data_IF_626711743268
#
_entry.id   IF_626711743268
#
_cell.length_a   1.000
_cell.length_b   1.000
_cell.length_c   1.000
_cell.angle_alpha   90.00
_cell.angle_beta   90.00
_cell.angle_gamma   90.00
#
_symmetry.space_group_name_H-M   'P 1'
#
loop_
_entity.id
_entity.type
_entity.pdbx_description
1 polymer ?
#
# COMPACT_ATOMS: atom_id res chain seq x y z
N UNK A 1 -3.59 5.04 23.32
CA UNK A 1 -2.88 4.75 22.17
C UNK A 1 -2.26 3.38 22.22
N UNK A 2 -2.81 2.24 21.31
CA UNK A 2 -1.77 1.01 21.56
C UNK A 2 -1.23 1.01 20.53
N UNK A 3 0.20 1.02 20.81
CA UNK A 3 1.21 0.90 19.94
C UNK A 3 2.28 -0.79 20.37
N UNK A 4 2.90 -1.28 19.08
CA UNK A 4 3.95 -2.30 19.04
C UNK A 4 5.66 -1.87 19.41
N UNK A 5 5.98 -2.06 20.32
CA UNK A 5 7.15 -1.14 20.60
C UNK A 5 7.96 -2.93 20.19
N UNK A 6 8.94 -2.48 19.37
CA UNK A 6 9.59 -4.06 19.09
C UNK A 6 11.27 -3.52 20.29
N UNK A 7 11.43 -3.65 21.16
CA UNK A 7 12.57 -3.42 22.15
C UNK A 7 14.11 -4.54 21.38
N UNK A 8 13.46 -5.31 20.68
CA UNK A 8 14.61 -6.29 19.81
C UNK A 8 15.46 -5.16 18.39
N UNK A 9 14.55 -4.49 17.97
CA UNK A 9 15.07 -3.70 16.78
C UNK A 9 15.32 -2.41 17.03
N UNK A 10 16.24 -2.05 18.15
CA UNK A 10 16.16 -0.54 18.74
C UNK A 10 15.58 0.04 18.84
N UNK A 11 14.25 -0.41 19.23
CA UNK A 11 13.40 0.17 19.76
C UNK A 11 11.99 0.65 18.82
N UNK A 12 12.23 0.55 17.81
CA UNK A 12 11.29 1.04 17.06
C UNK A 12 9.86 1.04 17.16
N UNK A 13 9.03 1.82 17.10
CA UNK A 13 7.50 1.97 17.03
C UNK A 13 6.95 1.74 16.09
N UNK A 14 5.92 0.26 16.06
CA UNK A 14 5.09 0.51 15.09
C UNK A 14 3.44 0.57 15.49
N UNK A 15 2.70 1.68 14.09
CA UNK A 15 1.51 2.04 14.48
C UNK A 15 0.91 1.40 13.36
N UNK A 16 -0.25 0.95 14.27
CA UNK A 16 -1.48 0.09 12.71
C UNK A 16 -2.37 0.76 12.44
N UNK A 17 -2.46 0.75 10.86
CA UNK A 17 -3.72 1.28 10.40
C UNK A 17 -4.91 0.95 11.76
N UNK A 18 -6.15 1.67 11.59
CA UNK A 18 -7.40 1.17 11.65
C UNK A 18 -8.01 0.57 11.07
N UNK A 19 -8.93 -0.34 11.91
CA UNK A 19 -8.86 -2.03 11.99
C UNK A 19 -9.75 -2.16 11.21
N UNK A 20 -10.73 -1.26 10.89
CA UNK A 20 -11.66 -0.99 9.59
C UNK A 20 -11.10 -0.31 8.11
N UNK A 21 -9.84 0.29 8.00
CA UNK A 21 -9.76 0.21 6.85
C UNK A 21 -7.89 -0.16 6.74
N UNK A 22 -7.83 -1.44 7.64
CA UNK A 22 -6.30 -2.05 7.85
C UNK A 22 -6.82 -2.94 6.27
N UNK A 23 -7.76 -3.45 5.81
CA UNK A 23 -7.93 -4.92 5.09
C UNK A 23 -9.00 -4.59 4.21
N UNK A 24 -9.11 -5.10 3.22
CA UNK A 24 -10.20 -5.66 1.99
C UNK A 24 -10.15 -7.18 1.78
N UNK A 25 -11.70 -8.01 1.68
CA UNK A 25 -11.25 -8.98 0.69
C UNK A 25 -10.90 -8.67 -0.61
N UNK A 26 -10.44 -10.09 -1.42
CA UNK A 26 -10.05 -10.37 -2.57
C UNK A 26 -11.83 -9.88 -3.34
N UNK A 27 -12.53 -8.96 -3.70
CA UNK A 27 -13.69 -8.47 -4.64
C UNK A 27 -13.75 -7.96 -6.03
N UNK A 28 -14.59 -8.77 -6.64
CA UNK A 28 -14.67 -7.78 -8.08
C UNK A 28 -14.94 -6.46 -8.16
N UNK A 29 -13.98 -5.99 -8.37
CA UNK A 29 -14.17 -4.18 -8.60
C UNK A 29 -14.14 -3.92 -9.87
N UNK A 30 -15.02 -2.89 -9.84
CA UNK A 30 -15.29 -2.43 -12.00
C UNK A 30 -15.10 -1.41 -11.84
N UNK A 31 -14.94 -0.60 -12.98
CA UNK A 31 -14.10 0.79 -13.45
C UNK A 31 -15.36 1.35 -13.73
N UNK A 32 -15.32 2.56 -13.75
CA UNK A 32 -15.90 3.69 -13.88
C UNK A 32 -15.76 4.48 -15.44
N UNK A 33 -16.62 3.96 -16.17
CA UNK A 33 -16.50 4.75 -17.66
C UNK A 33 -15.32 4.34 -18.12
N UNK A 34 -14.62 2.70 -17.79
CA UNK A 34 -13.35 2.42 -18.22
C UNK A 34 -12.23 3.34 -17.30
N UNK A 35 -11.82 4.25 -16.85
CA UNK A 35 -11.28 4.88 -16.11
C UNK A 35 -10.19 3.83 -14.99
N UNK A 36 -9.42 4.22 -14.76
CA UNK A 36 -8.53 3.56 -13.58
C UNK A 36 -8.25 4.98 -12.52
N UNK A 37 -9.05 5.00 -11.23
CA UNK A 37 -8.50 6.34 -10.33
C UNK A 37 -7.77 4.95 -9.04
N UNK A 38 -7.64 6.22 -7.76
CA UNK A 38 -7.05 5.93 -7.04
C UNK A 38 -8.16 5.19 -5.92
N UNK A 39 -7.70 4.06 -5.16
CA UNK A 39 -8.89 3.21 -4.34
C UNK A 39 -9.91 3.88 -3.44
N UNK A 40 -9.84 4.62 -3.02
CA UNK A 40 -10.94 5.96 -2.24
C UNK A 40 -11.83 6.54 -2.98
N UNK A 41 -11.90 6.83 -4.48
CA UNK A 41 -12.58 7.25 -5.14
C UNK A 41 -13.33 6.07 -6.13
N UNK A 42 -13.45 4.91 -5.69
CA UNK A 42 -13.97 3.92 -6.34
C UNK A 42 -15.21 3.39 -5.94
N UNK A 43 -16.17 3.08 -6.17
CA UNK A 43 -17.10 3.11 -5.55
C UNK A 43 -17.10 1.86 -4.37
N UNK A 44 -17.26 2.38 -2.72
CA UNK A 44 -16.92 1.40 -1.96
C UNK A 44 -15.44 1.48 -1.18
N UNK A 45 -14.79 2.74 -1.90
CA UNK A 45 -13.41 2.36 -1.52
C UNK A 45 -13.19 3.65 -0.47
N UNK A 46 -11.75 3.39 0.10
CA UNK A 46 -11.87 4.26 1.35
C UNK A 46 -10.56 4.41 1.43
N UNK A 47 -9.75 6.03 2.57
CA UNK A 47 -8.41 5.81 2.38
C UNK A 47 -8.18 5.30 3.52
N UNK A 48 -6.98 4.84 3.69
CA UNK A 48 -6.00 3.50 4.76
C UNK A 48 -5.93 4.89 5.95
N UNK A 49 -6.88 5.00 7.26
CA UNK A 49 -6.78 5.72 8.56
C UNK A 49 -5.85 5.09 9.64
N UNK A 50 -5.05 6.27 10.73
CA UNK A 50 -4.31 5.77 11.32
C UNK A 50 -4.70 6.89 12.91
N UNK A 51 -6.01 7.48 13.09
CA UNK A 51 -6.61 8.16 13.94
C UNK A 51 -6.54 7.67 14.84
N UNK A 52 -6.64 6.13 15.16
CA UNK A 52 -6.28 6.48 16.47
C UNK A 52 -4.94 6.47 17.55
N UNK A 53 -3.87 6.88 17.25
CA UNK A 53 -2.68 7.20 17.47
C UNK A 53 -2.85 8.68 17.51
N UNK A 54 -3.61 9.53 16.15
CA UNK A 54 -3.60 11.03 15.97
C UNK A 54 -2.10 11.61 15.69
N UNK A 55 -2.49 12.77 15.17
CA UNK A 55 -1.65 13.36 14.41
C UNK A 55 -0.61 14.23 15.08
N UNK A 56 -0.89 14.40 16.59
CA UNK A 56 0.27 15.09 17.27
C UNK A 56 1.34 14.02 17.53
N UNK A 57 1.08 12.63 17.89
CA UNK A 57 1.41 11.19 18.54
C UNK A 57 2.35 11.07 16.91
N UNK A 58 1.55 10.95 15.22
CA UNK A 58 2.58 10.59 14.85
C UNK A 58 3.88 11.58 13.92
N UNK A 59 3.50 12.96 14.62
CA UNK A 59 4.60 14.05 14.34
C UNK A 59 5.67 14.06 15.70
N UNK A 60 5.39 13.49 16.77
CA UNK A 60 6.20 13.37 17.69
C UNK A 60 7.24 11.88 17.19
N UNK A 61 6.92 11.23 16.70
CA UNK A 61 7.57 9.87 16.04
C UNK A 61 8.21 9.48 14.76
N UNK A 62 7.61 11.10 13.82
CA UNK A 62 8.47 11.28 12.50
C UNK A 62 9.56 12.37 13.48
N UNK A 63 9.61 13.30 14.55
CA UNK A 63 10.90 13.88 15.13
C UNK A 63 11.86 12.97 15.75
N UNK A 64 11.04 12.34 16.15
CA UNK A 64 12.51 11.34 17.06
C UNK A 64 13.07 10.14 16.48
N UNK A 65 12.81 9.79 15.32
CA UNK A 65 13.37 8.85 13.99
C UNK A 65 14.35 9.31 12.76
N UNK A 66 14.70 8.21 12.34
CA UNK A 66 15.65 8.43 11.50
C UNK A 66 14.91 8.20 10.19
N UNK A 67 14.33 6.62 10.46
CA UNK A 67 13.81 5.72 8.96
C UNK A 67 12.19 5.35 9.78
N UNK A 68 11.57 5.14 8.31
CA UNK A 68 10.38 4.92 8.13
C UNK A 68 10.22 3.24 7.67
N UNK A 69 9.54 2.56 7.47
CA UNK A 69 9.18 1.61 6.94
C UNK A 69 7.61 1.23 7.05
N UNK A 70 7.13 0.66 5.63
CA UNK A 70 5.62 0.21 6.09
C UNK A 70 5.63 -1.07 4.83
N UNK A 71 4.82 -2.25 5.10
CA UNK A 71 4.18 -3.04 4.21
C UNK A 71 3.35 -3.12 4.12
N UNK A 72 2.91 -3.23 2.41
CA UNK A 72 1.45 -3.23 1.69
C UNK A 72 1.48 -4.91 1.25
N UNK A 73 0.15 -5.43 1.19
CA UNK A 73 0.14 -6.87 0.61
C UNK A 73 -1.05 -6.31 -0.30
N UNK A 74 -1.16 -6.67 -1.97
CA UNK A 74 -1.88 -6.54 -2.65
C UNK A 74 -2.29 -8.44 -3.25
N UNK A 75 -3.45 -8.44 -2.55
CA UNK A 75 -4.35 -9.50 -3.15
C UNK A 75 -4.74 -9.19 -4.38
N UNK A 76 -4.24 -10.66 -5.56
CA UNK A 76 -5.04 -10.42 -6.71
C UNK A 76 -5.39 -11.50 -7.28
N UNK A 77 -6.68 -11.49 -7.83
CA UNK A 77 -7.37 -12.93 -8.78
C UNK A 77 -7.18 -12.19 -10.13
N UNK A 78 -6.68 -13.07 -10.89
CA UNK A 78 -6.59 -12.79 -12.85
C UNK A 78 -5.83 -11.49 -13.01
N UNK A 79 -5.02 -10.76 -12.26
CA UNK A 79 -4.74 -9.33 -12.04
C UNK A 79 -3.45 -9.14 -12.03
N UNK A 80 -2.55 -7.93 -12.58
CA UNK A 80 -0.89 -8.02 -12.18
C UNK A 80 -1.18 -7.13 -11.00
N UNK A 81 -0.15 -6.64 -10.31
CA UNK A 81 0.19 -5.76 -8.96
C UNK A 81 1.46 -5.15 -9.55
N UNK A 82 2.39 -5.55 -10.11
CA UNK A 82 4.03 -5.06 -10.58
C UNK A 82 4.45 -5.00 -11.63
N UNK A 83 5.33 -6.22 -11.57
CA UNK A 83 5.62 -6.60 -13.60
C UNK A 83 4.89 -7.81 -13.88
N UNK A 84 4.54 -7.10 -15.22
CA UNK A 84 3.88 -8.78 -16.50
C UNK A 84 4.50 -9.23 -16.65
N UNK A 85 4.44 -10.31 -16.86
CA UNK A 85 5.52 -11.36 -17.20
C UNK A 85 4.77 -11.47 -18.94
N UNK A 86 3.18 -10.72 -19.24
CA UNK A 86 3.14 -11.15 -20.44
C UNK A 86 3.57 -9.99 -21.47
N UNK A 87 3.49 -8.72 -20.80
CA UNK A 87 3.73 -7.35 -21.48
C UNK A 87 5.42 -6.98 -21.11
N UNK A 88 5.94 -8.15 -19.91
CA UNK A 88 7.25 -7.57 -20.02
C UNK A 88 7.75 -6.34 -20.05
N UNK A 89 7.11 -5.48 -18.94
CA UNK A 89 6.64 -4.38 -18.49
C UNK A 89 6.02 -4.20 -17.06
N UNK A 90 6.44 -2.55 -16.63
CA UNK A 90 5.96 -2.54 -15.09
C UNK A 90 4.08 -1.14 -15.23
N UNK A 91 4.08 -1.16 -16.16
CA UNK A 91 3.04 -0.27 -17.45
C UNK A 91 1.73 -0.73 -16.20
N UNK A 92 1.01 -1.80 -15.48
CA UNK A 92 0.24 -2.41 -14.83
C UNK A 92 0.72 -2.21 -13.28
N UNK A 93 1.89 -1.71 -12.87
CA UNK A 93 2.99 -1.37 -11.81
C UNK A 93 1.46 -0.32 -10.81
N UNK A 94 0.91 -1.26 -9.37
CA UNK A 94 0.20 0.02 -8.62
C UNK A 94 0.92 1.06 -8.44
N UNK A 95 0.75 1.90 -7.81
CA UNK A 95 0.86 2.99 -6.94
C UNK A 95 0.61 3.00 -5.70
N UNK A 96 1.03 3.95 -4.86
CA UNK A 96 0.60 3.99 -3.18
C UNK A 96 0.50 5.67 -3.50
N UNK A 97 0.15 6.36 -2.38
CA UNK A 97 -0.31 7.78 -1.85
C UNK A 97 0.28 7.33 -0.39
N UNK A 98 1.36 8.17 0.10
CA UNK A 98 1.77 8.81 1.48
C UNK A 98 0.84 9.53 2.06
N UNK A 99 0.55 9.80 3.14
CA UNK A 99 -0.03 10.89 4.19
C UNK A 99 0.11 12.36 3.51
N UNK A 100 0.94 12.88 3.14
CA UNK A 100 2.05 14.07 2.11
C UNK A 100 1.28 13.95 0.40
N UNK A 101 0.50 13.15 0.45
CA UNK A 101 0.28 13.40 -1.18
C UNK A 101 1.56 12.82 -2.26
N UNK A 102 2.20 12.05 -1.56
CA UNK A 102 3.25 11.82 -2.09
C UNK A 102 3.07 10.25 -2.75
N UNK A 103 3.19 10.52 -4.06
CA UNK A 103 3.52 9.34 -5.15
C UNK A 103 4.20 8.59 -4.90
N UNK A 104 4.22 7.06 -5.03
CA UNK A 104 5.61 6.32 -4.74
C UNK A 104 4.55 4.74 -5.25
N UNK A 105 6.28 4.68 -7.08
CA UNK A 105 5.40 4.07 -7.83
C UNK A 105 6.73 3.80 -8.22
N UNK A 106 6.52 2.74 -9.87
CA UNK A 106 7.93 2.56 -10.32
C UNK A 106 7.91 3.79 -11.45
N UNK A 107 7.11 4.19 -12.08
CA UNK A 107 7.62 5.50 -12.90
C UNK A 107 7.14 6.57 -12.38
N UNK A 108 8.13 7.62 -12.54
CA UNK A 108 7.28 9.39 -12.13
C UNK A 108 6.91 9.16 -10.78
N UNK A 109 7.48 8.31 -10.10
CA UNK A 109 7.48 8.55 -8.65
C UNK A 109 8.46 9.51 -7.45
N UNK A 110 7.96 9.79 -6.68
CA UNK A 110 9.25 10.61 -5.56
C UNK A 110 10.35 9.01 -5.32
N UNK A 111 9.85 8.32 -5.26
CA UNK A 111 9.99 7.35 -4.40
C UNK A 111 10.00 5.26 -4.71
N UNK A 112 10.60 4.63 -4.98
CA UNK A 112 10.16 3.08 -5.54
C UNK A 112 10.05 2.39 -4.45
N UNK A 113 8.57 1.53 -4.00
CA UNK A 113 8.50 0.59 -3.38
C UNK A 113 9.36 -0.52 -3.44
N UNK A 114 10.35 -1.58 -2.91
CA UNK A 114 10.82 -2.65 -2.83
C UNK A 114 9.84 -4.02 -3.08
N UNK A 115 9.91 -4.72 -3.68
CA UNK A 115 8.89 -5.62 -3.58
C UNK A 115 10.13 -6.94 -3.26
N UNK A 116 9.18 -7.46 -2.16
CA UNK A 116 9.80 -8.82 -1.31
C UNK A 116 8.54 -9.86 -1.83
N UNK A 117 7.62 -9.88 -2.74
CA UNK A 117 6.88 -11.19 -2.98
C UNK A 117 6.09 -10.42 -4.32
N UNK A 118 6.69 -11.39 -5.40
CA UNK A 118 5.46 -11.07 -6.85
C UNK A 118 4.91 -12.17 -7.07
N UNK A 119 4.01 -12.66 -6.90
CA UNK A 119 3.25 -13.62 -7.06
C UNK A 119 2.11 -13.42 -8.38
N UNK A 120 2.01 -11.95 -8.44
CA UNK A 120 0.93 -11.53 -9.32
C UNK A 120 0.99 -11.62 -10.63
N UNK A 121 2.81 -10.89 -10.84
CA UNK A 121 3.22 -10.99 -12.13
C UNK A 121 2.56 -11.45 -12.87
N UNK A 122 2.17 -13.10 -13.14
CA UNK A 122 1.59 -13.51 -14.17
C UNK A 122 0.10 -13.43 -14.67
N UNK A 123 -1.07 -12.80 -13.96
CA UNK A 123 -2.29 -12.34 -13.96
C UNK A 123 -3.28 -13.57 -14.39
N UNK A 124 -3.06 -14.97 -13.87
CA UNK A 124 -3.68 -15.88 -14.19
C UNK A 124 -4.08 -16.66 -13.12
N UNK A 125 -4.07 -16.53 -11.64
CA UNK A 125 -4.48 -17.34 -10.57
C UNK A 125 -4.71 -16.06 -9.64
N UNK A 126 -5.04 -16.70 -8.50
CA UNK A 126 -4.95 -16.17 -7.15
C UNK A 126 -3.81 -16.04 -6.50
N UNK A 127 -3.11 -15.33 -6.07
CA UNK A 127 -1.79 -14.84 -5.40
C UNK A 127 -2.14 -13.68 -4.82
N UNK A 128 -0.91 -12.81 -4.22
CA UNK A 128 -0.33 -11.66 -3.52
C UNK A 128 0.87 -11.32 -4.19
N UNK A 129 1.14 -10.21 -3.86
CA UNK A 129 2.21 -9.15 -4.45
C UNK A 129 2.66 -8.33 -2.96
N UNK A 130 3.69 -8.81 -1.96
CA UNK A 130 4.14 -7.79 -0.74
C UNK A 130 5.16 -6.79 -1.24
N UNK A 131 5.10 -5.34 -1.29
CA UNK A 131 5.45 -4.39 -0.98
C UNK A 131 5.52 -3.62 -0.03
N UNK A 132 7.39 -3.41 0.23
CA UNK A 132 7.91 -2.65 1.56
C UNK A 132 8.65 -1.40 0.60
N UNK A 133 7.81 -0.19 1.79
CA UNK A 133 8.55 0.96 1.39
C UNK A 133 8.60 1.55 2.56
N UNK A 134 9.88 2.30 2.07
CA UNK A 134 11.32 1.88 2.96
C UNK A 134 12.54 3.74 2.84
N UNK A 135 11.91 4.54 3.62
CA UNK A 135 12.43 5.69 3.60
C UNK A 135 12.93 6.68 5.14
N UNK A 136 14.12 7.39 4.86
CA UNK A 136 14.38 8.09 5.59
C UNK A 136 13.49 9.56 5.46
N UNK A 137 12.69 9.71 4.83
CA UNK A 137 11.67 10.73 4.47
C UNK A 137 10.54 10.73 5.51
N UNK A 138 10.25 10.39 6.46
CA UNK A 138 8.92 10.05 7.66
C UNK A 138 7.80 10.66 7.28
N UNK A 139 7.92 11.98 6.26
CA UNK A 139 6.76 12.28 5.95
C UNK A 139 6.05 12.18 4.64
N UNK A 140 6.83 10.61 3.97
CA UNK A 140 6.12 10.21 3.08
C UNK A 140 5.13 8.72 3.19
N UNK A 141 5.20 8.44 4.57
CA UNK A 141 4.30 7.25 5.24
C UNK A 141 3.70 8.14 6.64
N UNK A 142 2.52 7.46 7.13
CA UNK A 142 2.12 6.02 6.41
C UNK A 142 1.58 6.24 4.75
N UNK A 143 1.47 5.16 4.23
CA UNK A 143 0.31 4.88 3.00
C UNK A 143 -0.82 4.75 3.11
N UNK A 144 -1.28 6.09 2.91
CA UNK A 144 -3.03 6.37 3.04
C UNK A 144 -4.09 5.82 1.76
N UNK A 145 -3.56 5.70 0.73
CA UNK A 145 -4.09 5.06 -0.69
C UNK A 145 -3.48 4.23 -1.66
N UNK A 146 -3.94 4.09 -2.45
CA UNK A 146 -3.46 3.77 -3.92
C UNK A 146 -4.29 3.04 -5.17
N UNK A 147 -3.09 3.02 -6.29
CA UNK A 147 -3.44 3.39 -7.60
C UNK A 147 -3.58 1.91 -8.14
N UNK A 148 -4.69 1.28 -8.05
CA UNK A 148 -4.60 0.09 -9.05
C UNK A 148 -5.08 0.20 -10.80
N UNK A 149 -3.94 -0.51 -11.67
CA UNK A 149 -4.23 -0.03 -13.03
C UNK A 149 -4.72 -1.36 -13.57
N UNK A 150 -4.60 -2.80 -13.50
CA UNK A 150 -4.98 -3.87 -13.89
C UNK A 150 -6.66 -4.78 -13.41
N UNK A 151 -7.23 -3.89 -13.24
CA UNK A 151 -8.68 -4.59 -13.21
C UNK A 151 -9.61 -3.97 -13.81
N UNK A 152 -10.86 -4.83 -13.11
CA UNK A 152 -12.51 -4.49 -13.92
C UNK A 152 -12.67 -5.41 -15.20
N UNK A 153 -11.59 -6.50 -15.15
CA UNK A 153 -12.02 -7.62 -16.23
C UNK A 153 -12.89 -8.75 -15.86
N UNK A 154 -14.05 -9.29 -16.30
CA UNK A 154 -14.56 -10.21 -15.71
C UNK A 154 -13.34 -11.46 -15.42
N UNK A 155 -13.84 -11.69 -13.94
CA UNK A 155 -12.99 -12.86 -13.18
C UNK A 155 -11.71 -11.92 -12.50
N UNK A 156 -11.59 -10.74 -12.63
CA UNK A 156 -10.61 -9.96 -12.22
C UNK A 156 -11.31 -9.48 -11.15
N UNK A 157 -10.17 -10.01 -9.51
CA UNK A 157 -10.97 -9.43 -8.04
C UNK A 157 -9.37 -8.76 -7.73
N UNK A 158 -9.18 -7.50 -6.63
CA UNK A 158 -8.46 -7.78 -6.18
C UNK A 158 -8.70 -7.04 -4.21
N UNK A 159 -7.97 -7.64 -3.46
CA UNK A 159 -7.77 -7.12 -1.79
C UNK A 159 -6.71 -6.54 -1.34
N UNK A 160 -6.60 -6.33 -0.66
CA UNK A 160 -5.42 -5.62 0.38
C UNK A 160 -5.24 -5.59 2.06
N UNK A 161 -3.89 -6.25 2.25
CA UNK A 161 -3.74 -5.78 3.63
C UNK A 161 -3.03 -4.58 3.69
N UNK A 162 -2.67 -4.01 4.69
CA UNK A 162 -1.83 -3.20 5.29
C UNK A 162 -1.19 -3.19 6.65
N UNK A 163 0.18 -3.14 6.16
CA UNK A 163 1.23 -3.44 7.29
C UNK A 163 0.90 -2.09 8.15
N UNK A 164 1.74 -2.25 9.30
CA UNK A 164 1.96 -1.05 10.33
C UNK A 164 2.72 -0.41 9.63
N UNK A 165 3.02 0.76 9.96
CA UNK A 165 4.04 1.56 9.25
C UNK A 165 5.21 1.77 10.78
N UNK A 166 6.24 1.62 10.51
CA UNK A 166 7.05 1.81 11.88
C UNK A 166 8.23 2.50 11.57
N UNK A 167 8.75 3.22 13.15
CA UNK A 167 9.87 4.21 13.21
C UNK A 167 10.93 3.89 13.49
N UNK A 168 12.02 3.92 13.48
CA UNK A 168 13.23 3.47 14.02
C UNK A 168 13.98 5.02 14.27
#
# INVERSE_FOLDING_TARGET
>A
VYVFCNMTAAGETCVFPDIHSSQMPTIPWRKENDKTDWYSNLRGGFRISYETVGTVQMTFLRLLSQEAYQNFTYACMNSVAWYSTKDESYDNAIRFLGENEIDIGYDNSKIKPTVLVDGCKTGRSKSETVFEVRTPKLQYLPIIDFYPVDYGLPQQAFGFQVGPVCFK
#
